data_IF_483127841656
#
_entry.id   IF_483127841656
#
_cell.length_a   1.000
_cell.length_b   1.000
_cell.length_c   1.000
_cell.angle_alpha   90.00
_cell.angle_beta   90.00
_cell.angle_gamma   90.00
#
_symmetry.space_group_name_H-M   'P 1'
#
loop_
_entity.id
_entity.type
_entity.pdbx_description
1 polymer ?
#
# COMPACT_ATOMS: atom_id res chain seq x y z
N UNK A 1 -0.44 -5.20 5.45
CA UNK A 1 -0.51 -4.16 5.65
C UNK A 1 -0.17 -3.45 6.49
N UNK A 2 -0.95 -3.49 7.85
CA UNK A 2 -0.80 -1.97 8.98
C UNK A 2 0.74 -2.27 10.09
N UNK A 3 1.30 -3.40 9.83
CA UNK A 3 2.03 -3.46 10.50
C UNK A 3 3.77 -2.35 9.58
N UNK A 4 3.31 -2.55 8.10
CA UNK A 4 4.51 -1.97 7.25
C UNK A 4 4.12 -0.27 7.17
N UNK A 5 2.76 -0.36 7.77
CA UNK A 5 2.13 1.11 7.93
C UNK A 5 3.00 2.01 9.21
N UNK A 6 3.16 1.06 10.35
CA UNK A 6 3.73 1.24 11.70
C UNK A 6 4.76 1.77 11.30
N UNK A 7 5.74 0.95 10.61
CA UNK A 7 6.87 0.90 10.10
C UNK A 7 7.24 2.35 9.67
N UNK A 8 6.60 2.93 9.02
CA UNK A 8 7.17 4.62 8.57
C UNK A 8 8.25 5.00 9.12
N UNK A 9 9.22 5.17 8.38
CA UNK A 9 10.17 6.63 8.97
C UNK A 9 9.42 8.47 9.11
N UNK A 10 8.18 8.43 8.06
CA UNK A 10 7.65 9.82 8.45
C UNK A 10 6.37 9.52 9.53
N UNK A 11 6.46 9.76 10.87
CA UNK A 11 5.53 9.69 11.90
C UNK A 11 3.79 10.41 11.67
N UNK A 12 3.70 11.28 10.83
CA UNK A 12 2.58 12.12 10.60
C UNK A 12 1.96 11.48 9.49
N UNK A 13 0.63 10.76 10.00
CA UNK A 13 -0.10 9.64 9.15
C UNK A 13 -1.60 9.48 9.78
N UNK A 14 -2.57 9.42 9.15
CA UNK A 14 -3.60 8.62 9.60
C UNK A 14 -3.88 7.56 8.85
N UNK A 15 -4.52 6.57 9.68
CA UNK A 15 -4.94 5.33 8.74
C UNK A 15 -6.40 5.11 8.71
N UNK A 16 -7.14 5.14 7.67
CA UNK A 16 -8.39 4.52 7.61
C UNK A 16 -9.29 3.67 6.89
N UNK A 17 -9.45 2.50 8.02
CA UNK A 17 -8.98 0.89 7.69
C UNK A 17 -10.96 0.92 6.92
N UNK A 18 -11.19 0.98 6.09
CA UNK A 18 -12.39 0.91 5.56
C UNK A 18 -12.43 -0.96 5.33
N UNK A 19 -13.72 -1.81 6.42
CA UNK A 19 -13.99 -3.16 6.03
C UNK A 19 -15.10 -2.65 4.57
N UNK A 20 -15.27 -3.90 4.60
CA UNK A 20 -16.64 -4.19 3.24
C UNK A 20 -17.49 -5.57 3.62
N UNK A 21 -17.79 -4.81 4.78
CA UNK A 21 -18.85 -6.20 5.83
C UNK A 21 -18.37 -6.98 6.20
N UNK A 22 -17.38 -6.95 6.87
CA UNK A 22 -16.48 -7.80 7.27
C UNK A 22 -16.87 -9.07 8.60
N UNK A 23 -15.95 -9.84 8.75
CA UNK A 23 -16.30 -10.58 10.06
C UNK A 23 -15.86 -9.97 11.46
N UNK A 24 -16.15 -10.11 12.56
CA UNK A 24 -15.83 -9.73 13.35
C UNK A 24 -14.47 -9.67 14.10
N UNK A 25 -13.57 -10.95 13.59
CA UNK A 25 -12.12 -10.95 13.34
C UNK A 25 -11.52 -10.37 12.63
N UNK A 26 -11.89 -9.51 11.80
CA UNK A 26 -11.27 -8.34 11.04
C UNK A 26 -10.82 -7.14 12.54
N UNK A 27 -12.43 -6.42 12.90
CA UNK A 27 -12.26 -5.62 13.69
C UNK A 27 -11.21 -5.91 14.81
N UNK A 28 -11.15 -6.96 15.30
CA UNK A 28 -10.61 -7.15 16.82
C UNK A 28 -8.64 -7.19 16.02
N UNK A 29 -8.61 -7.44 14.79
CA UNK A 29 -7.58 -7.94 14.57
C UNK A 29 -6.52 -6.42 13.87
N UNK A 30 -7.68 -5.34 13.65
CA UNK A 30 -7.42 -4.11 13.38
C UNK A 30 -6.83 -3.68 14.83
N UNK A 31 -8.17 -3.99 15.88
CA UNK A 31 -7.96 -3.17 17.36
C UNK A 31 -6.62 -3.46 18.13
N UNK A 32 -6.30 -4.92 17.63
CA UNK A 32 -5.02 -5.39 18.03
C UNK A 32 -3.75 -4.22 18.28
N UNK A 33 -4.11 -3.50 17.07
CA UNK A 33 -2.21 -2.55 16.65
C UNK A 33 -2.43 -1.27 17.66
N UNK A 34 -3.67 -1.31 18.39
CA UNK A 34 -3.42 -0.23 19.81
C UNK A 34 -2.18 1.36 19.58
N UNK A 35 -2.62 1.59 18.17
CA UNK A 35 -2.24 2.97 17.47
C UNK A 35 -3.48 3.69 17.24
N UNK A 36 -3.81 5.36 17.94
CA UNK A 36 -4.59 6.18 17.76
C UNK A 36 -4.81 6.89 16.60
N UNK A 37 -3.56 6.36 15.54
CA UNK A 37 -3.68 6.97 14.18
C UNK A 37 -4.54 5.86 13.29
N UNK A 38 -4.93 4.73 14.10
CA UNK A 38 -5.57 3.91 13.17
C UNK A 38 -6.90 3.94 13.89
N UNK A 39 -7.84 4.63 12.70
CA UNK A 39 -9.33 3.68 13.04
C UNK A 39 -9.80 2.68 12.15
N UNK A 40 -10.91 2.45 12.25
CA UNK A 40 -11.97 1.46 11.83
C UNK A 40 -12.99 0.91 11.65
N UNK A 41 -13.80 1.04 10.56
CA UNK A 41 -14.98 1.46 9.81
C UNK A 41 -15.58 0.21 9.24
N UNK A 42 -16.29 -0.61 9.63
CA UNK A 42 -16.84 -1.44 8.93
C UNK A 42 -18.29 -1.16 8.23
N UNK A 43 -17.97 -1.48 6.56
CA UNK A 43 -19.55 -1.17 5.96
C UNK A 43 -20.70 -1.97 6.23
N UNK A 44 -22.49 -1.25 6.27
CA UNK A 44 -23.26 -2.63 6.59
C UNK A 44 -23.86 -3.49 5.76
N UNK A 45 -23.11 -2.92 4.23
CA UNK A 45 -23.52 -3.98 2.85
C UNK A 45 -21.93 -3.85 2.48
N UNK A 46 -21.84 -5.02 1.97
CA UNK A 46 -20.77 -5.80 1.38
C UNK A 46 -21.08 -5.03 0.04
N UNK A 47 -20.05 -4.05 -1.01
CA UNK A 47 -19.50 -3.83 -1.99
C UNK A 47 -19.52 -5.06 -2.74
N UNK A 48 -18.95 -5.31 -2.92
CA UNK A 48 -17.94 -6.69 -3.60
C UNK A 48 -17.02 -6.26 -4.55
N UNK A 49 -16.70 -4.76 -4.47
CA UNK A 49 -15.45 -4.18 -5.18
C UNK A 49 -14.86 -3.28 -4.17
N UNK A 50 -13.49 -2.73 -4.38
CA UNK A 50 -13.05 -1.55 -3.72
C UNK A 50 -13.49 -0.14 -4.03
N UNK A 51 -14.22 0.26 -4.84
CA UNK A 51 -14.87 1.68 -5.18
C UNK A 51 -15.38 1.79 -4.04
N UNK A 52 -16.33 0.98 -3.91
CA UNK A 52 -16.85 1.73 -2.05
C UNK A 52 -16.02 1.92 -1.17
N UNK A 53 -15.78 1.03 -0.35
CA UNK A 53 -14.75 1.19 0.60
C UNK A 53 -13.92 2.19 0.24
N UNK A 54 -13.33 2.22 -0.79
CA UNK A 54 -12.34 3.88 -1.06
C UNK A 54 -13.00 4.94 -0.95
N UNK A 55 -14.14 4.91 -1.67
CA UNK A 55 -14.51 6.58 -1.38
C UNK A 55 -15.20 6.79 -0.18
N UNK A 56 -15.71 6.06 0.60
CA UNK A 56 -15.89 6.23 1.79
C UNK A 56 -14.53 6.68 2.36
N UNK A 57 -13.37 6.10 2.49
CA UNK A 57 -12.07 5.85 2.88
C UNK A 57 -11.83 7.67 2.47
N UNK A 58 -11.51 7.89 0.87
CA UNK A 58 -11.31 9.41 0.67
C UNK A 58 -12.52 10.59 1.30
N UNK A 59 -13.61 9.85 1.46
CA UNK A 59 -14.81 10.91 2.22
C UNK A 59 -14.07 11.73 3.80
N UNK A 60 -13.74 10.04 4.45
CA UNK A 60 -13.01 10.87 5.49
C UNK A 60 -11.67 11.33 6.05
N UNK A 61 -10.83 10.92 4.93
CA UNK A 61 -9.29 11.36 5.16
C UNK A 61 -9.43 13.03 5.24
N UNK A 62 -8.80 13.47 6.16
CA UNK A 62 -8.08 14.69 6.40
C UNK A 62 -6.30 14.98 6.21
N UNK A 63 -5.85 14.20 5.81
CA UNK A 63 -4.37 14.50 5.08
C UNK A 63 -4.31 15.24 4.20
N UNK A 64 -3.09 15.69 4.08
CA UNK A 64 -3.19 16.81 2.86
C UNK A 64 -2.63 15.89 1.91
N UNK A 65 -2.22 15.10 1.69
CA UNK A 65 -2.34 13.66 0.85
C UNK A 65 -2.66 12.28 0.79
N UNK A 66 -3.53 11.57 -0.06
CA UNK A 66 -3.83 10.36 0.31
C UNK A 66 -3.22 9.22 -0.84
N UNK A 67 -3.42 8.24 0.11
CA UNK A 67 -2.40 7.04 0.06
C UNK A 67 -3.39 5.88 -0.28
N UNK A 68 -3.49 4.54 -0.86
CA UNK A 68 -4.07 3.24 -1.04
C UNK A 68 -3.41 2.05 -0.74
N UNK A 69 -3.54 1.30 0.71
CA UNK A 69 -2.92 0.99 0.85
C UNK A 69 -3.70 -0.54 0.66
N UNK A 70 -3.74 -1.69 -0.12
CA UNK A 70 -4.41 -2.69 -0.09
C UNK A 70 -3.69 -3.45 1.15
N UNK A 71 -5.04 -4.27 1.68
CA UNK A 71 -4.83 -4.97 3.02
C UNK A 71 -3.65 -6.05 2.62
N UNK A 72 -3.27 -6.67 1.48
CA UNK A 72 -2.69 -7.46 0.97
C UNK A 72 -1.03 -7.43 0.40
N UNK A 73 -1.09 -5.77 0.51
CA UNK A 73 0.07 -5.27 0.12
C UNK A 73 1.03 -4.75 1.40
N UNK A 74 2.65 -4.51 1.20
CA UNK A 74 3.39 -3.83 1.60
C UNK A 74 4.19 -2.83 1.24
N UNK A 75 4.24 -1.62 2.18
CA UNK A 75 5.46 -0.77 1.88
C UNK A 75 6.50 -0.81 3.00
N UNK A 76 7.47 -0.30 2.02
CA UNK A 76 8.93 -0.13 3.11
C UNK A 76 9.06 0.84 3.69
N UNK A 77 9.39 0.82 4.49
CA UNK A 77 9.50 1.53 5.82
C UNK A 77 9.69 3.38 5.40
N UNK A 78 10.38 3.86 3.99
CA UNK A 78 10.81 4.78 3.69
C UNK A 78 9.16 5.59 2.79
N UNK A 79 8.64 4.40 2.08
CA UNK A 79 7.41 4.83 1.57
C UNK A 79 6.66 6.12 1.22
N UNK A 80 6.02 6.95 2.54
CA UNK A 80 5.43 7.80 2.97
C UNK A 80 6.44 9.18 2.50
N UNK A 81 7.46 9.17 2.82
CA UNK A 81 8.50 10.37 3.21
C UNK A 81 9.17 10.37 1.49
N UNK A 82 9.48 9.02 1.07
CA UNK A 82 9.77 9.50 -0.33
C UNK A 82 8.55 9.55 -1.56
N UNK A 83 7.57 9.38 -1.45
CA UNK A 83 6.55 9.94 -1.72
C UNK A 83 6.13 11.32 -1.90
N UNK A 84 6.07 11.59 -0.41
CA UNK A 84 5.69 13.18 -0.43
C UNK A 84 7.03 13.82 -0.71
N UNK A 85 8.47 13.68 -0.52
CA UNK A 85 9.67 13.96 -1.19
C UNK A 85 9.31 14.70 -2.72
N UNK A 86 9.07 13.35 -3.35
CA UNK A 86 8.85 13.77 -4.68
C UNK A 86 7.72 14.61 -5.60
N UNK A 87 6.23 14.17 -4.84
CA UNK A 87 5.60 15.29 -4.82
C UNK A 87 6.02 17.14 -4.31
N UNK A 88 6.57 17.03 -3.27
CA UNK A 88 7.40 18.43 -3.00
C UNK A 88 8.52 18.86 -3.71
N UNK A 89 9.41 17.95 -4.31
CA UNK A 89 9.99 18.72 -5.54
C UNK A 89 9.73 18.81 -6.55
N UNK A 90 8.88 18.31 -7.18
CA UNK A 90 8.22 18.32 -8.40
C UNK A 90 7.12 19.17 -8.75
N UNK A 91 6.69 19.19 -7.65
CA UNK A 91 5.11 19.50 -7.75
C UNK A 91 4.10 18.85 -8.14
N UNK A 92 4.42 17.80 -8.39
CA UNK A 92 3.19 16.91 -8.75
C UNK A 92 2.08 16.89 -8.23
N UNK A 93 0.95 16.45 -8.74
CA UNK A 93 -0.40 16.43 -8.20
C UNK A 93 -0.27 14.85 -8.03
N UNK A 94 0.00 14.07 -8.24
CA UNK A 94 0.36 12.28 -8.23
C UNK A 94 2.10 11.57 -8.60
N UNK A 95 1.92 10.92 -7.43
CA UNK A 95 2.90 10.04 -7.91
C UNK A 95 2.91 8.45 -7.75
N UNK A 96 3.74 7.77 -8.30
CA UNK A 96 3.41 6.40 -8.28
C UNK A 96 5.01 5.78 -8.15
N UNK A 97 4.17 4.93 -6.99
CA UNK A 97 5.45 3.98 -6.58
C UNK A 97 5.92 3.15 -7.53
N UNK A 98 7.02 2.33 -7.26
CA UNK A 98 6.88 1.33 -8.19
C UNK A 98 6.67 0.30 -7.34
N UNK A 99 6.04 -0.88 -7.58
CA UNK A 99 5.57 -2.18 -7.37
C UNK A 99 6.49 -3.26 -7.29
N UNK A 100 6.79 -4.25 -6.46
CA UNK A 100 7.45 -5.67 -6.72
C UNK A 100 6.13 -6.62 -6.33
N UNK A 101 6.13 -7.97 -6.89
CA UNK A 101 5.30 -8.54 -6.31
C UNK A 101 6.36 -9.83 -5.57
N UNK A 102 5.72 -10.18 -4.12
CA UNK A 102 6.46 -11.46 -3.71
C UNK A 102 5.61 -12.67 -3.87
N UNK A 103 6.40 -13.30 -5.12
CA UNK A 103 5.29 -14.81 -5.23
C UNK A 103 6.64 -16.14 -5.26
N UNK A 104 5.30 -17.16 -3.95
CA UNK A 104 5.94 -18.29 -3.65
C UNK A 104 6.94 -19.44 -4.89
N UNK A 105 8.08 -19.65 -4.37
CA UNK A 105 8.66 -20.58 -5.52
C UNK A 105 7.71 -22.00 -5.70
N UNK A 106 6.65 -22.34 -5.06
CA UNK A 106 5.74 -23.22 -5.81
C UNK A 106 4.49 -23.06 -6.70
N UNK A 107 4.47 -21.17 -7.42
CA UNK A 107 3.31 -21.27 -7.84
C UNK A 107 3.64 -21.18 -9.17
N UNK A 108 3.23 -22.42 -9.45
CA UNK A 108 3.01 -23.15 -11.18
C UNK A 108 1.73 -22.20 -11.53
N UNK A 109 2.31 -21.14 -12.31
CA UNK A 109 1.26 -20.77 -13.39
C UNK A 109 2.01 -19.65 -14.03
N UNK A 110 2.28 -19.33 -15.12
CA UNK A 110 2.50 -18.10 -16.23
C UNK A 110 1.89 -16.62 -15.39
N UNK A 111 2.65 -15.74 -15.59
CA UNK A 111 2.84 -14.37 -16.07
C UNK A 111 4.09 -13.81 -16.11
N UNK A 112 4.82 -13.44 -16.73
CA UNK A 112 6.19 -12.64 -16.44
C UNK A 112 6.69 -12.35 -15.61
N UNK A 113 7.43 -13.36 -15.26
CA UNK A 113 8.16 -12.60 -13.87
C UNK A 113 9.54 -11.99 -14.06
N UNK A 114 10.25 -10.95 -13.94
CA UNK A 114 11.49 -10.69 -13.70
C UNK A 114 12.13 -10.92 -12.28
N UNK A 115 12.22 -11.61 -11.98
CA UNK A 115 13.60 -11.89 -10.33
C UNK A 115 14.66 -11.32 -10.74
N UNK A 116 14.61 -9.98 -10.45
CA UNK A 116 16.06 -9.41 -9.91
C UNK A 116 16.56 -9.66 -8.81
N UNK A 117 17.44 -10.48 -8.63
CA UNK A 117 18.50 -11.17 -7.57
C UNK A 117 19.89 -10.91 -8.24
N UNK A 118 19.94 -9.61 -7.14
CA UNK A 118 21.64 -8.80 -6.90
C UNK A 118 22.33 -10.03 -6.63
N UNK A 119 23.72 -9.41 -6.79
CA UNK A 119 25.05 -10.40 -5.73
C UNK A 119 24.75 -9.88 -4.31
N UNK A 120 24.40 -10.65 -3.88
CA UNK A 120 24.49 -10.48 -1.95
C UNK A 120 22.66 -10.67 -1.07
N UNK A 121 22.17 -11.20 -1.84
CA UNK A 121 20.81 -11.09 -1.45
C UNK A 121 19.57 -10.06 -1.26
N UNK A 122 20.49 -8.45 -1.97
CA UNK A 122 19.45 -7.66 -2.20
C UNK A 122 18.45 -7.21 -3.00
N UNK A 123 17.49 -6.92 -3.58
CA UNK A 123 16.61 -6.62 -4.39
C UNK A 123 17.64 -5.12 -5.44
N UNK A 124 18.37 -5.42 -6.72
CA UNK A 124 18.97 -4.57 -7.32
C UNK A 124 17.94 -4.29 -8.47
N UNK A 125 17.43 -3.34 -8.53
CA UNK A 125 16.54 -3.09 -9.56
C UNK A 125 17.34 -2.35 -11.06
N UNK A 126 17.91 -3.04 -11.39
CA UNK A 126 19.36 -2.56 -12.87
C UNK A 126 17.85 -1.98 -13.49
N UNK A 127 18.19 -0.91 -13.77
CA UNK A 127 17.73 -0.44 -14.63
C UNK A 127 16.93 -0.93 -16.10
N UNK A 128 16.25 -1.43 -16.24
CA UNK A 128 15.53 -1.44 -17.24
C UNK A 128 15.31 -0.69 -18.20
N UNK A 129 16.42 -0.17 -19.15
CA UNK A 129 15.33 0.89 -20.26
C UNK A 129 14.66 0.12 -21.44
N UNK A 130 13.80 -0.46 -21.36
CA UNK A 130 13.28 -0.67 -22.47
C UNK A 130 12.78 0.01 -23.91
N UNK A 131 13.68 -0.20 -24.78
CA UNK A 131 13.28 0.36 -26.07
C UNK A 131 11.89 -0.01 -26.82
N UNK A 132 11.05 0.42 -26.61
CA UNK A 132 9.63 0.33 -27.65
C UNK A 132 10.21 0.03 -28.59
N UNK A 133 10.42 -1.12 -29.53
CA UNK A 133 10.53 -1.50 -31.34
C UNK A 133 8.80 -0.78 -31.51
N UNK A 134 8.87 -0.08 -33.01
CA UNK A 134 7.55 0.98 -33.21
C UNK A 134 6.31 -0.67 -33.82
#
# INVERSE_FOLDING_TARGET
ALKSLLAQTMPNWEAIVIGDACRADTAAAVAAFEDARISYVDLPVNFGEQSGPNNIGFARASGRFIAILNHDDLWFPDHLASMCGWIDATSADVVLARGAAVVSAESKGSKHTLLGRGRGGFYDPVITVGYGST
#
